data_IF_026692986063
#
_entry.id   IF_026692986063
#
_cell.length_a   1.000
_cell.length_b   1.000
_cell.length_c   1.000
_cell.angle_alpha   90.00
_cell.angle_beta   90.00
_cell.angle_gamma   90.00
#
_symmetry.space_group_name_H-M   'P 1'
#
loop_
_entity.id
_entity.type
_entity.pdbx_description
1 polymer ?
#
# COMPACT_ATOMS: atom_id res chain seq x y z
N UNK A 1 -0.05 -8.85 7.61
CA UNK A 1 1.60 -8.51 6.99
C UNK A 1 2.14 -8.53 8.17
N UNK A 2 3.54 -9.56 7.82
CA UNK A 2 4.79 -9.61 8.33
C UNK A 2 6.13 -9.42 7.86
N UNK A 3 6.91 -8.93 8.26
CA UNK A 3 8.19 -8.56 7.86
C UNK A 3 9.14 -9.61 7.97
N UNK A 4 10.18 -9.62 6.99
CA UNK A 4 11.38 -10.67 7.18
C UNK A 4 11.72 -11.27 8.56
N UNK A 5 11.76 -10.01 9.34
CA UNK A 5 12.62 -10.13 10.89
C UNK A 5 11.56 -10.87 11.78
N UNK A 6 10.69 -11.86 11.43
CA UNK A 6 8.80 -11.54 12.03
C UNK A 6 8.12 -10.76 12.89
N UNK A 7 8.64 -9.33 12.76
CA UNK A 7 7.73 -8.40 13.10
C UNK A 7 6.44 -7.95 12.36
N UNK A 8 5.16 -7.44 13.00
CA UNK A 8 4.04 -7.13 11.96
C UNK A 8 4.82 -5.63 11.65
N UNK A 9 4.17 -5.78 10.23
CA UNK A 9 3.72 -4.63 9.45
C UNK A 9 2.84 -3.67 9.83
N UNK A 10 3.01 -2.22 9.99
CA UNK A 10 1.85 -1.08 10.34
C UNK A 10 2.08 -0.44 9.29
N UNK A 11 0.60 0.16 8.84
CA UNK A 11 0.39 1.15 8.05
C UNK A 11 0.82 2.48 8.32
N UNK A 12 1.64 3.28 7.61
CA UNK A 12 2.12 4.70 8.15
C UNK A 12 1.71 5.59 7.02
N UNK A 13 1.24 5.16 6.02
CA UNK A 13 0.82 6.07 4.66
C UNK A 13 0.10 5.10 3.98
N UNK A 14 -0.78 5.77 3.26
CA UNK A 14 -2.32 5.36 2.44
C UNK A 14 -2.37 6.22 0.87
N UNK A 15 -2.11 5.65 -0.31
CA UNK A 15 -2.49 6.43 -1.07
C UNK A 15 -4.09 6.81 -1.39
N UNK A 16 -3.68 8.56 -1.44
CA UNK A 16 -5.13 9.05 -2.22
C UNK A 16 -5.28 9.13 -3.63
N UNK A 17 -6.33 8.65 -3.49
CA UNK A 17 -6.84 8.91 -5.24
C UNK A 17 -7.00 9.64 -5.82
N UNK A 18 -6.51 9.79 -7.04
CA UNK A 18 -6.20 11.22 -8.12
C UNK A 18 -7.84 12.02 -7.70
N UNK A 19 -7.41 13.57 -7.91
CA UNK A 19 -8.76 14.04 -7.71
C UNK A 19 -9.55 14.44 -8.96
N UNK A 20 -9.00 14.36 -10.13
CA UNK A 20 -9.43 14.20 -11.20
C UNK A 20 -10.61 12.94 -11.63
N UNK A 21 -10.59 11.78 -10.85
CA UNK A 21 -11.66 11.17 -10.17
C UNK A 21 -12.87 11.34 -9.94
N UNK A 22 -14.08 11.01 -10.74
CA UNK A 22 -15.53 10.95 -10.18
C UNK A 22 -15.71 10.12 -8.59
N UNK A 23 -16.40 10.52 -7.98
CA UNK A 23 -16.89 9.74 -6.91
C UNK A 23 -16.91 7.98 -6.94
N UNK A 24 -16.94 7.93 -7.60
CA UNK A 24 -17.87 6.37 -7.68
C UNK A 24 -16.75 5.63 -8.32
N UNK A 25 -15.69 6.27 -9.42
CA UNK A 25 -14.06 6.04 -9.98
C UNK A 25 -12.96 5.96 -8.25
N UNK A 26 -13.43 7.01 -7.43
CA UNK A 26 -12.75 7.19 -5.93
C UNK A 26 -12.80 5.43 -5.09
N UNK A 27 -14.16 5.18 -5.48
CA UNK A 27 -14.74 3.61 -4.62
C UNK A 27 -14.26 2.69 -4.97
N UNK A 28 -13.83 2.36 -6.14
CA UNK A 28 -13.13 1.50 -6.76
C UNK A 28 -11.55 1.48 -6.67
N UNK A 29 -10.88 2.78 -6.61
CA UNK A 29 -9.58 2.94 -6.93
C UNK A 29 -8.41 1.91 -6.36
N UNK A 30 -7.84 1.33 -6.86
CA UNK A 30 -7.01 0.26 -5.99
C UNK A 30 -5.99 1.32 -5.58
N UNK A 31 -5.90 1.36 -4.17
CA UNK A 31 -4.78 1.88 -3.60
C UNK A 31 -3.63 0.84 -3.07
N UNK A 32 -2.40 1.85 -2.99
CA UNK A 32 -1.37 1.50 -2.40
C UNK A 32 -1.05 2.25 -0.91
N UNK A 33 -0.72 1.41 -0.10
CA UNK A 33 0.04 1.66 1.14
C UNK A 33 1.57 1.57 1.45
N UNK A 34 2.21 2.59 2.42
CA UNK A 34 3.29 2.00 2.88
C UNK A 34 3.59 1.52 3.91
N UNK A 35 4.18 0.49 4.44
CA UNK A 35 3.85 -0.16 5.87
C UNK A 35 5.11 -0.15 6.79
N UNK A 36 5.67 0.24 7.90
CA UNK A 36 6.81 -0.07 8.12
C UNK A 36 6.80 -1.24 9.94
N UNK A 37 7.80 -1.90 9.68
CA UNK A 37 8.00 -2.80 10.60
C UNK A 37 8.07 -2.53 12.45
N UNK A 38 7.63 -2.67 12.98
CA UNK A 38 7.10 -2.40 14.56
C UNK A 38 8.46 -3.13 15.13
N UNK A 39 9.01 -3.54 15.00
CA UNK A 39 9.92 -4.83 15.33
C UNK A 39 11.76 -3.76 15.16
N UNK A 40 11.85 -3.72 13.44
CA UNK A 40 13.00 -3.73 12.97
C UNK A 40 12.99 -2.10 12.00
N UNK A 41 11.93 -1.57 12.17
CA UNK A 41 11.80 -0.24 11.09
C UNK A 41 11.88 -0.35 9.83
N UNK A 42 11.80 -1.43 9.59
CA UNK A 42 12.43 -1.61 7.75
C UNK A 42 10.92 -1.09 7.42
N UNK A 43 10.95 -0.24 6.17
CA UNK A 43 9.78 0.93 5.34
C UNK A 43 9.85 -0.14 3.74
N UNK A 44 8.12 -0.91 3.98
CA UNK A 44 8.12 -1.23 2.20
C UNK A 44 7.39 -0.61 1.99
N UNK A 45 7.61 0.61 0.55
CA UNK A 45 6.63 1.40 0.10
C UNK A 45 5.54 0.28 -0.81
N UNK A 46 4.57 1.50 -1.39
CA UNK A 46 3.76 1.09 -2.35
C UNK A 46 2.82 -0.32 -2.46
N UNK A 47 2.67 -1.08 -1.02
CA UNK A 47 2.22 -1.98 -0.59
C UNK A 47 0.66 -2.46 -1.14
N UNK A 48 0.23 -3.13 -1.14
CA UNK A 48 -1.46 -3.27 -1.69
C UNK A 48 -2.35 -3.15 -0.20
N UNK A 49 -3.10 -2.44 -0.39
CA UNK A 49 -4.15 -2.11 0.86
C UNK A 49 -5.14 -2.66 1.28
N UNK A 50 -5.92 -3.11 0.03
CA UNK A 50 -7.01 -4.18 0.59
C UNK A 50 -6.82 -5.57 0.19
N UNK A 51 -7.22 -6.38 0.70
CA UNK A 51 -6.97 -7.65 1.06
C UNK A 51 -7.44 -8.71 -0.05
N UNK A 52 -6.98 -8.57 -1.38
CA UNK A 52 -7.39 -9.32 -2.71
C UNK A 52 -6.17 -9.36 -3.45
N UNK A 53 -5.90 -10.31 -3.33
CA UNK A 53 -5.00 -11.48 -4.54
C UNK A 53 -3.42 -10.67 -4.62
N UNK A 54 -2.60 -11.85 -4.90
CA UNK A 54 -0.91 -11.57 -4.98
C UNK A 54 -0.73 -10.66 -6.01
N UNK A 55 -2.06 -10.24 -6.45
CA UNK A 55 -1.94 -9.66 -8.29
C UNK A 55 -2.15 -8.05 -8.33
N UNK A 56 -2.10 -7.57 -7.36
CA UNK A 56 -2.01 -5.79 -7.56
C UNK A 56 -0.69 -5.68 -8.01
N UNK A 57 -0.40 -4.66 -9.48
CA UNK A 57 0.52 -4.85 -10.28
C UNK A 57 1.48 -3.38 -9.25
N UNK A 58 2.54 -4.19 -9.06
CA UNK A 58 3.50 -3.01 -8.43
C UNK A 58 3.80 -2.17 -9.29
N UNK A 59 2.80 -0.82 -9.27
CA UNK A 59 3.66 0.84 -10.19
C UNK A 59 4.62 0.81 -10.07
N UNK A 60 5.16 0.66 -11.53
CA UNK A 60 6.39 1.09 -11.39
C UNK A 60 6.63 2.85 -11.03
N UNK A 61 7.69 3.41 -10.37
CA UNK A 61 7.64 4.76 -10.62
C UNK A 61 8.34 4.93 -11.68
N UNK A 62 7.77 6.10 -12.21
CA UNK A 62 8.48 6.47 -12.81
C UNK A 62 9.61 7.93 -12.69
N UNK A 63 10.68 8.12 -12.89
CA UNK A 63 11.87 9.26 -12.43
C UNK A 63 10.76 10.24 -12.82
#
# INVERSE_FOLDING_TARGET
>A
MFCNCGGILMVIRVEEPPKNLSEIEKLTYNRVCDVECANCGEIYYSQPYDTGQRLNIVKKIQD
#
